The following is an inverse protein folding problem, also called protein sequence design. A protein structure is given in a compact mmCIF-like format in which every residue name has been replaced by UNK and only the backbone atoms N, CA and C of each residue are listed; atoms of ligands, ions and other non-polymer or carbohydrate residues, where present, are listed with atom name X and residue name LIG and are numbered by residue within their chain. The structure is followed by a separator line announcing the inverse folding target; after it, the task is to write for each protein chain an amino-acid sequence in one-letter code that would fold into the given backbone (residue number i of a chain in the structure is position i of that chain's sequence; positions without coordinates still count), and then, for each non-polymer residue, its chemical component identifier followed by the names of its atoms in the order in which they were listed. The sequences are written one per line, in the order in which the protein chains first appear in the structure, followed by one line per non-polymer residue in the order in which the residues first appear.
data_IF_380847611444
#
_entry.id   IF_380847611444
#
_cell.length_a   1.000
_cell.length_b   1.000
_cell.length_c   1.000
_cell.angle_alpha   90.00
_cell.angle_beta   90.00
_cell.angle_gamma   90.00
#
_symmetry.space_group_name_H-M   'P 1'
#
loop_
_entity.id
_entity.type
_entity.pdbx_description
1 polymer ?
#
# COMPACT_ATOMS: atom_id res chain seq x y z
N UNK A 1 -13.31 -3.11 8.63
CA UNK A 1 -12.05 -2.95 8.08
C UNK A 1 -11.96 -1.55 7.58
N UNK A 2 -10.54 -1.07 8.15
CA UNK A 2 -9.77 0.36 7.72
C UNK A 2 -8.95 0.21 7.27
N UNK A 3 -8.38 1.23 6.13
CA UNK A 3 -7.09 1.35 5.31
C UNK A 3 -6.13 2.43 6.34
N UNK A 4 -4.86 1.81 6.62
CA UNK A 4 -4.22 2.69 7.10
C UNK A 4 -3.88 4.06 6.31
N UNK A 5 -3.10 3.58 5.02
CA UNK A 5 -3.20 4.84 3.94
C UNK A 5 -4.61 5.32 3.07
N UNK A 6 -5.38 5.70 4.12
CA UNK A 6 -6.95 6.00 3.57
C UNK A 6 -7.27 7.87 3.84
N UNK A 7 -7.17 8.61 3.45
CA UNK A 7 -7.18 10.05 3.38
C UNK A 7 -8.23 10.37 3.49
N UNK A 8 -9.34 9.10 2.65
CA UNK A 8 -10.75 9.81 2.28
C UNK A 8 -11.72 9.13 3.64
N UNK A 9 -11.28 8.08 4.13
CA UNK A 9 -11.93 7.56 5.14
C UNK A 9 -10.85 7.06 6.47
N UNK A 10 -10.22 7.99 7.45
CA UNK A 10 -9.16 7.57 8.23
C UNK A 10 -9.48 6.58 9.73
N UNK A 11 -8.76 6.13 9.77
CA UNK A 11 -9.12 5.46 11.12
C UNK A 11 -9.61 5.95 12.17
N UNK A 12 -9.54 7.07 12.22
CA UNK A 12 -10.51 8.02 13.11
C UNK A 12 -12.28 7.65 13.17
N UNK A 13 -12.71 7.53 11.72
CA UNK A 13 -13.84 7.68 11.57
C UNK A 13 -14.13 5.71 11.56
N UNK A 14 -13.03 4.38 11.74
CA UNK A 14 -13.14 3.78 12.26
C UNK A 14 -13.55 3.25 13.63
N UNK A 15 -12.61 4.37 14.35
CA UNK A 15 -12.93 4.34 15.92
C UNK A 15 -14.21 5.18 16.62
N UNK A 16 -14.78 6.12 15.73
CA UNK A 16 -15.58 6.89 15.92
C UNK A 16 -17.20 5.47 15.63
N UNK A 17 -17.61 5.37 14.32
CA UNK A 17 -18.14 4.21 14.47
C UNK A 17 -17.96 2.85 14.90
N UNK A 18 -17.13 2.15 15.16
CA UNK A 18 -16.88 1.34 16.44
C UNK A 18 -17.37 1.54 18.34
N UNK A 19 -17.20 3.34 18.19
CA UNK A 19 -17.55 3.40 19.73
C UNK A 19 -19.45 3.51 19.46
N UNK A 20 -19.78 3.97 17.89
CA UNK A 20 -21.17 4.05 17.98
C UNK A 20 -21.84 2.45 18.11
N UNK A 21 -21.47 1.59 17.64
CA UNK A 21 -21.51 0.02 17.49
C UNK A 21 -21.48 -0.28 19.05
N UNK A 22 -20.51 0.06 19.24
CA UNK A 22 -20.57 -0.23 20.78
C UNK A 22 -21.29 -0.12 21.87
N UNK A 23 -22.13 0.57 21.67
CA UNK A 23 -23.28 1.18 22.38
C UNK A 23 -24.57 0.38 22.28
N UNK A 24 -24.32 -0.38 21.03
CA UNK A 24 -25.63 -1.20 20.85
C UNK A 24 -25.77 -2.76 21.22
N UNK A 25 -27.05 -3.32 20.61
CA UNK A 25 -27.46 -5.02 20.53
C UNK A 25 -25.92 -5.74 19.82
N UNK A 26 -24.99 -4.75 19.13
CA UNK A 26 -23.77 -5.97 18.27
C UNK A 26 -22.85 -5.69 19.11
N UNK A 27 -22.50 -4.79 20.27
CA UNK A 27 -21.35 -5.04 20.94
C UNK A 27 -20.37 -6.18 20.57
N UNK A 28 -20.90 -7.23 21.20
CA UNK A 28 -20.33 -8.73 20.88
C UNK A 28 -19.77 -9.15 19.85
N UNK A 29 -20.11 -8.40 18.61
CA UNK A 29 -19.98 -8.85 17.87
C UNK A 29 -18.77 -7.79 16.56
N UNK A 30 -18.56 -6.60 17.55
CA UNK A 30 -17.67 -6.09 16.84
C UNK A 30 -16.01 -6.18 16.95
N UNK A 31 -15.81 -6.03 15.54
CA UNK A 31 -14.14 -6.46 15.73
C UNK A 31 -13.92 -5.69 14.58
N UNK A 32 -12.67 -5.09 14.79
CA UNK A 32 -11.65 -3.85 14.02
C UNK A 32 -10.55 -4.40 13.40
N UNK A 33 -10.44 -4.06 12.28
CA UNK A 33 -9.18 -4.62 11.01
C UNK A 33 -8.65 -3.09 10.65
N UNK A 34 -6.92 -2.82 11.32
CA UNK A 34 -6.83 -1.85 10.48
C UNK A 34 -5.63 -2.94 9.61
N UNK A 35 -5.65 -2.24 8.42
CA UNK A 35 -4.72 -3.00 6.95
C UNK A 35 -3.72 -1.87 6.79
N UNK A 36 -2.87 -2.16 5.75
CA UNK A 36 -1.25 -1.63 5.32
C UNK A 36 -1.97 -0.45 4.23
N UNK A 37 -3.16 -0.92 3.63
CA UNK A 37 -3.54 -0.22 1.91
C UNK A 37 -4.53 0.72 2.79
N UNK A 38 -5.26 1.03 1.72
CA UNK A 38 -6.04 2.57 1.57
C UNK A 38 -6.97 2.84 0.29
N UNK A 39 -7.07 4.24 0.20
CA UNK A 39 -7.69 4.81 -1.21
C UNK A 39 -6.09 5.55 -1.66
N UNK A 40 -4.99 5.78 -0.82
CA UNK A 40 -4.16 6.68 -1.04
C UNK A 40 -2.69 5.50 -1.46
N UNK A 41 -2.79 4.15 -1.30
CA UNK A 41 -1.42 3.89 -1.47
C UNK A 41 -2.05 2.14 -0.50
N UNK A 42 -0.44 1.84 -0.21
CA UNK A 42 -0.36 0.96 0.45
C UNK A 42 -0.56 -0.59 -0.32
N UNK A 43 -0.08 -1.91 0.47
CA UNK A 43 0.02 -3.00 0.13
C UNK A 43 -1.26 -3.60 0.40
N UNK A 44 -1.88 -4.33 -0.93
CA UNK A 44 -3.23 -4.91 -0.81
C UNK A 44 -3.19 -5.94 -0.16
N UNK A 45 -4.22 -6.29 1.13
CA UNK A 45 -4.10 -7.62 2.03
C UNK A 45 -5.58 -8.14 1.37
N UNK A 46 -5.67 -8.05 0.58
CA UNK A 46 -7.41 -8.62 -0.50
C UNK A 46 -7.71 -9.97 -0.02
N UNK A 47 -6.51 -10.88 0.13
CA UNK A 47 -6.58 -12.71 0.28
C UNK A 47 -6.70 -12.39 2.20
N UNK A 48 -6.13 -11.91 2.58
CA UNK A 48 -6.34 -11.83 3.91
C UNK A 48 -7.71 -11.37 4.85
N UNK A 49 -8.05 -10.02 4.27
CA UNK A 49 -8.90 -9.28 4.20
C UNK A 49 -10.31 -10.67 3.91
N UNK A 50 -10.46 -10.61 2.68
CA UNK A 50 -11.15 -11.60 2.12
C UNK A 50 -11.48 -13.06 3.48
N UNK A 51 -11.07 -13.72 3.93
CA UNK A 51 -10.67 -14.44 4.59
C UNK A 51 -11.01 -14.42 6.30
N UNK A 52 -10.49 -13.06 6.67
CA UNK A 52 -10.82 -12.39 8.11
C UNK A 52 -12.55 -12.36 7.70
N UNK A 53 -13.02 -11.84 6.87
CA UNK A 53 -14.56 -11.57 6.27
C UNK A 53 -14.89 -13.00 6.56
N UNK A 54 -14.74 -13.73 5.70
CA UNK A 54 -15.52 -15.38 6.02
C UNK A 54 -15.63 -15.81 7.39
N UNK A 55 -14.19 -16.09 7.72
CA UNK A 55 -14.23 -16.14 9.53
C UNK A 55 -15.13 -16.01 10.28
N UNK A 56 -15.03 -14.53 10.05
CA UNK A 56 -15.88 -13.47 10.62
C UNK A 56 -17.57 -13.60 10.92
N UNK A 57 -17.78 -14.05 9.58
CA UNK A 57 -19.46 -14.47 9.03
C UNK A 57 -19.82 -15.95 9.51
N UNK A 58 -18.68 -16.69 9.46
CA UNK A 58 -18.66 -18.21 9.54
C UNK A 58 -18.85 -18.69 11.54
N UNK A 59 -18.00 -17.56 12.14
CA UNK A 59 -18.76 -16.82 13.73
C UNK A 59 -20.17 -17.02 13.44
N UNK A 60 -20.55 -15.87 13.03
CA UNK A 60 -21.75 -15.29 13.45
C UNK A 60 -22.86 -15.18 13.12
N UNK A 61 -23.18 -15.74 11.62
CA UNK A 61 -23.79 -16.65 11.08
C UNK A 61 -24.22 -17.90 11.08
N UNK A 62 -23.06 -18.38 11.00
CA UNK A 62 -23.00 -19.96 11.05
C UNK A 62 -23.12 -20.88 12.18
N UNK A 63 -22.62 -19.82 13.47
CA UNK A 63 -22.23 -20.53 14.82
C UNK A 63 -21.31 -21.22 14.84
N UNK A 64 -19.75 -20.91 13.74
CA UNK A 64 -19.07 -21.88 14.02
C UNK A 64 -17.96 -21.69 15.42
N UNK A 65 -17.71 -22.20 15.98
CA UNK A 65 -16.51 -22.04 17.09
C UNK A 65 -14.96 -21.68 16.50
N UNK A 66 -14.87 -20.37 15.88
CA UNK A 66 -13.71 -19.70 15.73
C UNK A 66 -13.57 -18.86 16.57
N UNK A 67 -12.29 -18.81 16.80
CA UNK A 67 -11.55 -17.55 17.33
C UNK A 67 -11.17 -16.22 16.67
N UNK A 68 -12.05 -15.52 17.36
CA UNK A 68 -11.79 -14.15 16.10
C UNK A 68 -11.08 -13.23 17.04
N UNK A 69 -9.82 -12.13 16.89
CA UNK A 69 -9.68 -11.11 17.79
C UNK A 69 -10.75 -10.18 17.35
N UNK A 70 -10.65 -9.11 18.76
CA UNK A 70 -11.28 -7.99 18.82
C UNK A 70 -10.45 -6.92 17.66
N UNK A 71 -9.68 -7.04 17.55
CA UNK A 71 -8.59 -6.08 17.15
C UNK A 71 -7.75 -6.51 15.89
N UNK A 72 -7.11 -6.25 15.36
CA UNK A 72 -5.86 -6.51 14.46
C UNK A 72 -5.45 -5.56 13.57
N UNK A 73 -3.95 -5.31 13.35
CA UNK A 73 -3.77 -4.16 12.70
C UNK A 73 -2.54 -4.64 12.10
N UNK A 74 -1.75 -4.18 10.93
CA UNK A 74 -0.57 -4.72 9.82
C UNK A 74 0.70 -3.42 10.91
N UNK A 75 1.64 -4.27 11.24
CA UNK A 75 2.87 -3.40 11.26
C UNK A 75 3.74 -3.43 10.12
N UNK A 76 3.35 -2.55 9.23
CA UNK A 76 4.07 -2.21 8.46
C UNK A 76 5.33 -1.14 8.15
N UNK A 77 5.77 -1.35 9.49
CA UNK A 77 6.99 -0.80 9.77
C UNK A 77 8.75 -1.20 9.48
N UNK A 78 8.77 -2.06 8.87
CA UNK A 78 9.45 -2.98 8.47
C UNK A 78 9.79 -3.03 6.67
N UNK A 79 8.61 -3.18 6.06
CA UNK A 79 8.20 -2.93 5.08
C UNK A 79 8.67 -1.81 3.95
N UNK A 80 10.29 -1.18 4.04
CA UNK A 80 10.30 0.32 3.46
C UNK A 80 11.07 -0.39 2.21
N UNK A 81 10.41 -0.93 1.02
CA UNK A 81 10.68 -1.34 -0.13
C UNK A 81 9.29 -0.99 -0.76
N UNK A 82 8.70 -0.46 -1.86
CA UNK A 82 7.68 -0.78 -2.71
C UNK A 82 8.40 -1.65 -4.18
N UNK A 83 9.73 -2.10 -4.24
CA UNK A 83 9.90 -3.32 -4.55
C UNK A 83 9.45 -5.06 -4.38
N UNK A 84 9.49 -4.76 -2.70
CA UNK A 84 9.78 -6.00 -2.28
C UNK A 84 8.45 -6.63 -1.97
N UNK A 85 7.80 -7.33 -3.04
CA UNK A 85 6.48 -8.10 -2.31
C UNK A 85 7.16 -9.17 -1.43
N UNK A 86 7.77 -9.35 -0.46
CA UNK A 86 8.09 -10.35 -0.02
C UNK A 86 8.02 -10.20 1.42
N UNK A 87 7.99 -8.80 1.74
CA UNK A 87 8.53 -8.45 2.97
C UNK A 87 7.46 -9.24 3.76
N UNK A 88 7.06 -9.86 4.62
CA UNK A 88 5.76 -10.40 5.34
C UNK A 88 5.63 -9.14 6.46
N UNK A 89 4.41 -8.80 6.13
CA UNK A 89 4.01 -7.32 7.09
C UNK A 89 3.64 -8.22 8.71
N UNK A 90 4.27 -8.21 9.84
CA UNK A 90 3.66 -8.06 10.88
C UNK A 90 2.32 -7.96 11.33
N UNK A 91 1.30 -9.42 11.54
CA UNK A 91 -0.15 -8.85 12.08
C UNK A 91 -0.34 -8.88 13.35
N UNK A 92 -0.35 -7.76 14.09
CA UNK A 92 -0.60 -7.50 15.45
C UNK A 92 -2.11 -7.86 15.68
N UNK A 93 -2.55 -8.24 16.76
CA UNK A 93 -3.24 -8.55 17.36
C UNK A 93 -4.00 -8.31 18.79
N UNK A 94 -5.17 -7.94 19.39
CA UNK A 94 -5.75 -7.68 20.31
C UNK A 94 -7.16 -8.41 20.81
N UNK A 95 -7.15 -8.49 21.46
CA UNK A 95 -8.89 -8.72 22.51
C UNK A 95 -9.56 -7.59 23.33
N UNK A 96 -8.67 -6.26 22.76
CA UNK A 96 -9.43 -5.05 23.34
C UNK A 96 -9.36 -4.46 22.06
N UNK A 97 -10.51 -3.40 22.19
CA UNK A 97 -10.95 -2.62 20.70
C UNK A 97 -9.85 -1.57 21.10
N UNK A 98 -9.50 -0.60 20.33
CA UNK A 98 -8.78 0.93 20.24
C UNK A 98 -9.93 1.78 21.12
N UNK A 99 -11.14 1.49 21.01
CA UNK A 99 -11.92 2.07 21.32
C UNK A 99 -11.83 2.44 23.15
N UNK A 100 -11.17 1.43 23.52
CA UNK A 100 -10.97 0.82 25.43
C UNK A 100 -9.66 1.30 25.36
N UNK A 101 -8.81 1.64 24.79
CA UNK A 101 -7.39 2.02 25.19
C UNK A 101 -6.99 2.78 26.62
N UNK A 102 -6.01 2.42 27.00
CA UNK A 102 -5.25 2.90 28.29
C UNK A 102 -4.66 4.23 27.67
N UNK A 103 -4.80 5.13 28.30
CA UNK A 103 -4.28 6.44 28.03
C UNK A 103 -2.60 6.43 28.60
N UNK A 104 -1.76 6.80 28.11
CA UNK A 104 -0.42 6.87 28.85
C UNK A 104 0.45 7.98 28.40
N UNK A 105 1.23 9.11 28.73
CA UNK A 105 1.25 9.72 28.70
C UNK A 105 3.24 9.96 28.69
N UNK A 106 3.61 10.88 27.73
CA UNK A 106 5.32 10.93 27.40
C UNK A 106 5.37 12.85 26.94
N UNK A 107 6.43 12.95 28.21
CA UNK A 107 6.74 14.46 28.23
C UNK A 107 7.31 14.88 26.58
N UNK A 108 6.56 16.24 26.27
CA UNK A 108 6.97 17.00 24.87
C UNK A 108 7.60 17.99 25.66
N UNK A 109 8.47 18.27 24.35
CA UNK A 109 9.92 19.32 24.40
C UNK A 109 8.85 20.45 24.27
N UNK A 110 8.98 21.55 25.07
CA UNK A 110 8.02 22.95 24.73
C UNK A 110 8.67 24.01 24.46
N UNK A 111 9.93 24.01 23.61
CA UNK A 111 11.06 24.96 23.35
C UNK A 111 10.23 25.65 22.09
N UNK A 112 9.45 26.50 21.66
CA UNK A 112 9.31 26.39 20.52
C UNK A 112 9.14 28.01 19.69
N UNK A 113 9.38 28.58 18.87
CA UNK A 113 9.50 30.17 18.54
C UNK A 113 8.00 30.37 17.31
N UNK A 114 7.48 31.05 17.44
CA UNK A 114 6.28 32.05 16.60
C UNK A 114 6.48 31.62 15.44
N UNK A 115 5.93 31.42 14.17
CA UNK A 115 5.62 30.52 13.37
C UNK A 115 4.39 31.57 12.66
N UNK A 116 4.41 31.62 11.26
CA UNK A 116 3.66 32.23 10.49
C UNK A 116 2.77 31.68 9.29
N UNK A 117 1.78 32.38 9.29
CA UNK A 117 0.62 32.05 7.38
C UNK A 117 1.14 33.09 6.46
N UNK A 118 2.25 32.59 5.49
CA UNK A 118 2.14 34.19 4.71
C UNK A 118 1.54 34.06 3.89
N UNK A 119 1.36 35.26 3.00
CA UNK A 119 -0.04 36.30 2.20
C UNK A 119 -0.03 35.18 0.78
N UNK A 120 -0.60 34.02 0.05
CA UNK A 120 -0.18 33.96 -0.97
C UNK A 120 0.90 32.68 -1.32
N UNK A 121 1.16 31.80 0.26
CA UNK A 121 2.38 31.16 0.47
C UNK A 121 2.03 29.90 0.01
N UNK A 122 3.23 28.92 -0.37
CA UNK A 122 3.26 27.45 -0.52
C UNK A 122 2.64 27.09 0.77
N UNK A 123 1.00 26.27 0.68
CA UNK A 123 0.56 24.96 1.71
C UNK A 123 1.89 24.57 1.98
N UNK A 124 2.05 24.39 3.40
CA UNK A 124 2.90 23.36 3.96
C UNK A 124 2.30 21.71 3.53
N UNK A 125 2.97 20.75 2.89
CA UNK A 125 2.78 19.64 2.48
C UNK A 125 2.58 18.67 3.89
N UNK A 126 1.66 18.31 4.64
CA UNK A 126 1.81 17.48 5.88
C UNK A 126 0.75 16.74 6.00
N UNK A 127 -0.26 17.16 4.85
CA UNK A 127 -1.28 15.97 4.35
C UNK A 127 -0.89 15.31 3.55
N UNK A 128 -1.18 14.42 2.66
CA UNK A 128 -1.64 14.06 1.76
C UNK A 128 -2.92 14.39 0.80
N UNK A 129 -2.65 14.54 -0.02
CA UNK A 129 -4.19 14.44 -1.44
C UNK A 129 -4.50 13.17 -1.72
N UNK A 130 -6.10 13.44 -1.04
CA UNK A 130 -7.43 12.83 -0.98
C UNK A 130 -6.90 12.44 -2.32
N UNK A 131 -7.12 10.74 -2.47
CA UNK A 131 -7.22 9.86 -4.05
C UNK A 131 -5.94 10.42 -5.12
N UNK A 132 -5.27 10.88 -4.65
CA UNK A 132 -3.73 11.01 -5.95
C UNK A 132 -2.72 9.92 -4.81
N UNK A 133 -3.16 9.24 -4.14
CA UNK A 133 -2.19 8.67 -3.72
C UNK A 133 -0.74 8.83 -3.31
N UNK A 134 0.32 7.82 -3.49
CA UNK A 134 1.54 8.38 -3.96
C UNK A 134 2.28 9.44 -4.97
N UNK A 135 1.18 9.68 -5.62
CA UNK A 135 1.70 10.44 -6.94
C UNK A 135 1.40 11.84 -6.43
N UNK A 136 0.93 12.48 -5.65
CA UNK A 136 0.66 13.44 -4.88
C UNK A 136 1.94 13.46 -3.64
N UNK A 137 2.70 12.96 -3.54
CA UNK A 137 3.96 13.12 -3.45
C UNK A 137 5.07 13.65 -5.01
N UNK A 138 4.26 13.42 -5.95
CA UNK A 138 5.76 14.15 -6.82
C UNK A 138 5.53 16.00 -6.48
N UNK A 139 4.87 16.52 -6.15
CA UNK A 139 4.95 17.96 -5.89
C UNK A 139 5.46 17.84 -4.56
N UNK A 140 6.25 17.21 -3.83
CA UNK A 140 6.91 17.23 -2.08
C UNK A 140 8.56 16.71 -3.41
N UNK A 141 8.19 15.84 -4.12
CA UNK A 141 9.54 15.54 -4.92
C UNK A 141 9.96 16.66 -5.71
N UNK A 142 9.45 17.12 -6.59
CA UNK A 142 10.02 18.85 -7.06
C UNK A 142 10.49 19.27 -6.01
N UNK A 143 10.36 20.01 -4.61
CA UNK A 143 10.54 20.35 -3.98
C UNK A 143 12.20 20.15 -3.43
N UNK A 144 12.19 18.61 -3.06
CA UNK A 144 13.23 18.06 -2.74
C UNK A 144 14.20 17.73 -3.92
N UNK A 145 14.21 17.90 -4.69
CA UNK A 145 15.16 18.36 -5.90
C UNK A 145 16.11 19.42 -5.77
N UNK A 146 15.23 20.10 -5.00
CA UNK A 146 15.92 21.96 -5.27
C UNK A 146 16.86 21.52 -3.99
N UNK A 147 16.91 20.92 -2.78
CA UNK A 147 17.88 20.27 -1.54
C UNK A 147 18.33 19.11 -1.25
N UNK A 148 19.05 17.96 -2.42
CA UNK A 148 20.20 17.14 -1.90
C UNK A 148 19.60 16.23 -0.77
N UNK A 149 19.77 14.80 -1.56
CA UNK A 149 20.09 13.58 -0.60
C UNK A 149 18.62 12.84 -1.11
N UNK A 150 18.72 11.98 -2.14
CA UNK A 150 17.79 10.67 -2.62
C UNK A 150 18.04 9.41 -1.68
N UNK A 151 16.77 9.01 -1.08
CA UNK A 151 16.66 8.15 -0.64
C UNK A 151 15.31 7.93 -0.59
N UNK A 152 14.26 7.66 -1.59
CA UNK A 152 12.60 7.16 -2.29
C UNK A 152 12.84 5.90 -1.23
N UNK A 153 12.02 6.65 -0.30
CA UNK A 153 11.18 5.24 0.65
C UNK A 153 10.35 5.84 1.65
N UNK A 154 10.14 7.34 1.67
CA UNK A 154 9.55 7.75 3.10
C UNK A 154 9.43 9.08 2.71
N UNK A 155 8.21 9.36 2.16
CA UNK A 155 8.19 11.32 2.19
C UNK A 155 8.32 11.90 3.29
N UNK A 156 9.15 12.55 3.70
CA UNK A 156 9.43 13.03 5.06
C UNK A 156 8.42 14.46 5.02
N UNK A 157 6.95 14.36 5.51
CA UNK A 157 6.51 15.53 5.64
C UNK A 157 6.88 17.24 5.63
N UNK A 158 7.05 17.93 4.31
CA UNK A 158 7.71 18.90 4.20
C UNK A 158 7.00 20.36 5.28
N UNK A 159 7.89 20.04 6.19
CA UNK A 159 7.88 21.21 7.31
C UNK A 159 8.00 22.43 6.90
N UNK A 160 7.67 23.00 6.42
CA UNK A 160 8.11 24.40 5.73
C UNK A 160 8.64 25.89 7.65
N UNK A 161 10.07 25.74 7.06
CA UNK A 161 10.34 26.76 8.61
C UNK A 161 9.92 28.24 8.65
N UNK A 162 9.23 28.03 9.63
CA UNK A 162 8.82 29.27 10.19
C UNK A 162 7.20 28.93 9.79
N UNK A 163 6.53 28.25 9.19
CA UNK A 163 5.22 27.98 8.77
C UNK A 163 4.51 27.01 9.84
N UNK A 164 5.42 26.33 10.45
CA UNK A 164 5.17 25.22 11.35
C UNK A 164 6.26 25.37 12.45
N UNK A 165 5.55 24.57 13.25
CA UNK A 165 6.28 24.20 14.98
C UNK A 165 6.05 22.86 14.75
N UNK A 166 7.19 22.01 15.63
CA UNK A 166 7.50 20.54 15.75
C UNK A 166 7.70 20.80 17.40
N UNK A 167 6.90 19.68 18.18
CA UNK A 167 6.96 19.20 19.81
C UNK A 167 7.88 17.85 19.61
N UNK A 168 8.51 17.56 19.85
CA UNK A 168 9.12 16.28 20.23
C UNK A 168 9.04 15.65 21.38
N UNK A 169 9.00 14.54 22.00
CA UNK A 169 8.63 13.62 23.04
C UNK A 169 10.37 13.54 23.32
N UNK A 170 10.23 13.19 24.54
CA UNK A 170 11.52 12.57 25.09
C UNK A 170 11.82 10.97 24.75
N UNK A 171 13.64 10.23 24.04
CA UNK A 171 13.15 9.37 23.63
C UNK A 171 12.82 8.18 24.12
N UNK A 172 11.79 7.45 23.68
CA UNK A 172 11.24 5.83 23.94
C UNK A 172 12.29 5.03 24.81
N UNK A 173 12.20 5.03 25.79
CA UNK A 173 12.80 3.76 26.69
C UNK A 173 12.87 2.25 26.40
N UNK A 174 11.69 2.49 25.67
CA UNK A 174 10.97 1.18 25.59
C UNK A 174 10.16 0.85 23.91
N UNK A 175 9.80 -0.22 23.82
CA UNK A 175 9.06 -0.08 22.83
C UNK A 175 7.38 0.59 22.82
N UNK A 176 6.80 1.23 22.01
CA UNK A 176 5.49 1.50 22.57
C UNK A 176 5.37 2.03 21.52
N UNK A 177 3.62 1.30 21.60
CA UNK A 177 2.69 1.16 20.36
C UNK A 177 1.44 2.36 20.68
N UNK A 178 1.56 2.90 19.85
CA UNK A 178 0.24 4.26 19.79
C UNK A 178 -0.70 3.63 18.84
N UNK A 179 -1.83 3.12 19.52
CA UNK A 179 -3.48 2.78 18.51
C UNK A 179 -4.51 3.60 19.09
N UNK A 180 -4.95 4.33 18.19
CA UNK A 180 -5.93 5.49 18.10
C UNK A 180 -5.36 6.77 18.40
N UNK A 181 -6.03 7.70 18.68
CA UNK A 181 -6.14 9.40 19.06
C UNK A 181 -5.48 9.55 19.77
N UNK A 182 -4.32 10.46 19.67
CA UNK A 182 -3.49 10.96 20.89
C UNK A 182 -4.12 12.49 21.47
N UNK A 183 -3.82 12.50 22.70
CA UNK A 183 -4.52 14.37 22.65
C UNK A 183 -3.22 14.71 23.73
N UNK A 184 -3.18 16.40 23.37
CA UNK A 184 -2.17 17.15 24.03
C UNK A 184 -3.17 18.62 24.20
N UNK A 185 -2.68 19.09 25.48
CA UNK A 185 -3.65 20.73 25.72
C UNK A 185 -2.16 21.51 25.11
N UNK A 186 -2.32 22.63 24.55
CA UNK A 186 -1.78 23.65 24.22
C UNK A 186 -2.58 25.06 24.50
N UNK A 187 -1.84 25.84 24.24
CA UNK A 187 -1.88 27.17 24.50
C UNK A 187 -1.62 28.02 23.36
N UNK A 188 -2.60 28.57 22.58
CA UNK A 188 -2.37 29.07 21.53
C UNK A 188 -2.75 30.56 21.51
N UNK A 189 -1.81 31.48 20.74
CA UNK A 189 -1.91 32.65 20.47
C UNK A 189 -1.78 32.99 19.58
N UNK A 190 -2.85 34.20 18.50
CA UNK A 190 -3.00 34.51 17.35
C UNK A 190 -2.83 36.44 16.88
N UNK A 191 -2.27 36.64 15.78
CA UNK A 191 -2.45 37.83 15.77
C UNK A 191 -3.81 38.43 14.99
N UNK A 192 -4.64 37.63 15.15
CA UNK A 192 -6.34 37.92 14.93
C UNK A 192 -7.11 37.38 16.37
N UNK A 193 -7.88 37.40 16.28
CA UNK A 193 -8.96 36.94 17.02
C UNK A 193 -9.61 35.18 16.86
N UNK A 194 -9.35 34.69 15.44
CA UNK A 194 -9.06 33.46 15.18
C UNK A 194 -7.88 32.60 14.98
N UNK A 195 -7.73 31.42 14.89
CA UNK A 195 -7.08 30.58 14.20
C UNK A 195 -7.59 29.06 13.65
N UNK A 196 -6.60 28.75 12.40
CA UNK A 196 -7.14 27.68 11.90
C UNK A 196 -5.52 26.85 11.99
N UNK A 197 -5.46 25.68 12.50
CA UNK A 197 -3.99 25.50 12.47
C UNK A 197 -4.27 23.65 12.08
N UNK A 198 -2.73 22.85 11.60
CA UNK A 198 -3.37 21.81 11.29
C UNK A 198 -2.14 21.05 11.83
N UNK A 199 -2.63 19.86 12.82
CA UNK A 199 -2.40 19.18 13.52
C UNK A 199 -1.70 18.08 13.14
N UNK A 200 -0.38 17.24 13.83
CA UNK A 200 -0.45 16.15 12.96
C UNK A 200 0.25 15.45 14.26
N UNK A 201 0.68 13.74 14.31
CA UNK A 201 1.33 13.02 14.90
C UNK A 201 2.10 12.06 14.06
N UNK A 202 3.39 12.34 14.66
CA UNK A 202 4.83 11.36 13.81
C UNK A 202 5.63 10.76 14.65
N UNK A 203 5.91 9.83 13.86
CA UNK A 203 7.14 9.41 14.36
C UNK A 203 8.62 9.39 13.82
N UNK A 204 9.72 9.97 14.65
CA UNK A 204 11.14 10.14 14.53
C UNK A 204 11.64 9.14 14.89
N UNK A 205 12.40 8.41 13.74
CA UNK A 205 13.76 7.80 13.32
C UNK A 205 15.17 8.44 14.60
N UNK A 206 15.52 6.84 15.34
CA UNK A 206 17.09 7.75 15.22
C UNK A 206 17.85 8.47 14.78
N UNK A 207 17.52 8.30 13.19
CA UNK A 207 18.20 9.06 12.07
C UNK A 207 17.51 10.49 11.90
N UNK A 208 16.20 10.90 12.78
CA UNK A 208 15.88 12.17 12.42
C UNK A 208 14.94 12.29 11.57
N UNK A 209 14.30 11.23 10.44
CA UNK A 209 13.77 11.11 9.61
C UNK A 209 12.52 10.65 10.22
N UNK A 210 11.38 11.85 9.71
CA UNK A 210 9.84 11.70 10.19
C UNK A 210 9.07 10.89 9.38
N UNK A 211 8.33 10.75 9.86
CA UNK A 211 7.37 9.70 9.27
C UNK A 211 5.65 10.11 9.74
N UNK A 212 5.13 10.29 8.57
CA UNK A 212 3.46 11.16 9.10
C UNK A 212 3.02 9.60 9.02
N UNK A 213 2.07 8.97 9.68
CA UNK A 213 1.14 7.65 9.52
C UNK A 213 -0.17 8.53 8.64
N UNK A 214 -0.66 7.64 7.71
CA UNK A 214 -1.81 7.78 7.08
C UNK A 214 -1.88 9.14 6.45
N UNK A 215 -0.62 9.60 6.24
CA UNK A 215 -0.63 11.13 5.64
C UNK A 215 -1.83 12.14 6.10
N UNK A 216 -2.09 11.92 7.19
CA UNK A 216 -3.54 13.06 7.68
C UNK A 216 -3.17 13.97 8.48
N UNK A 217 -4.29 15.06 8.68
CA UNK A 217 -4.06 16.16 9.75
C UNK A 217 -4.86 16.31 10.46
N UNK A 218 -5.34 16.61 11.75
CA UNK A 218 -6.59 17.56 12.39
C UNK A 218 -6.34 18.62 11.77
N UNK A 219 -7.42 19.04 11.05
CA UNK A 219 -7.89 20.89 11.04
C UNK A 219 -8.34 20.97 12.44
N UNK A 220 -7.88 22.29 13.21
CA UNK A 220 -8.71 22.87 14.37
C UNK A 220 -8.67 23.98 14.11
N UNK A 221 -10.08 24.83 14.25
CA UNK A 221 -10.38 25.95 14.00
C UNK A 221 -10.42 26.66 15.54
N UNK A 222 -10.13 27.43 15.73
CA UNK A 222 -10.43 28.42 17.37
C UNK A 222 -10.61 29.71 16.71
N UNK A 223 -11.62 30.20 17.69
CA UNK A 223 -12.38 31.55 17.41
C UNK A 223 -12.48 32.49 19.05
N UNK A 224 -12.39 33.22 18.90
CA UNK A 224 -12.43 34.33 19.64
C UNK A 224 -11.10 34.57 21.17
N UNK A 225 -10.06 34.10 20.25
CA UNK A 225 -8.60 34.06 21.41
C UNK A 225 -8.48 35.32 21.81
N UNK A 226 -8.31 34.99 23.12
CA UNK A 226 -8.05 36.29 23.77
C UNK A 226 -6.22 37.00 23.80
N UNK A 227 -6.01 37.86 23.60
CA UNK A 227 -4.32 38.56 23.28
C UNK A 227 -3.43 37.48 24.68
N UNK A 228 -3.28 37.02 25.79
CA UNK A 228 -3.43 36.39 26.14
C UNK A 228 -3.26 34.95 26.30
N UNK A 229 -3.73 34.22 24.94
CA UNK A 229 -3.97 33.06 24.16
C UNK A 229 -5.23 32.22 24.63
N UNK A 230 -5.68 31.18 24.17
CA UNK A 230 -6.27 30.27 24.66
C UNK A 230 -5.97 28.54 24.87
N UNK A 231 -5.69 28.18 25.60
CA UNK A 231 -5.87 26.45 26.07
C UNK A 231 -7.14 26.00 25.01
N UNK A 232 -6.36 25.14 24.83
CA UNK A 232 -7.70 24.30 23.78
C UNK A 232 -6.69 23.23 23.57
N UNK A 233 -7.67 21.56 24.07
CA UNK A 233 -7.25 19.83 23.86
C UNK A 233 -7.42 19.84 22.26
N UNK A 234 -6.09 19.36 21.86
CA UNK A 234 -6.23 18.94 20.85
C UNK A 234 -6.21 17.40 20.53
N UNK A 235 -7.56 17.17 19.86
CA UNK A 235 -7.56 15.84 19.59
C UNK A 235 -6.73 15.42 18.15
N UNK A 236 -5.60 14.42 18.19
CA UNK A 236 -4.70 13.82 16.95
C UNK A 236 -5.30 12.90 15.84
N UNK A 237 -5.06 12.88 14.89
CA UNK A 237 -5.33 12.11 13.88
C UNK A 237 -5.88 10.14 14.70
N UNK A 238 -6.39 9.48 14.51
CA UNK A 238 -5.86 8.03 14.94
C UNK A 238 -4.73 7.52 14.04
N UNK A 239 -3.99 6.67 14.63
CA UNK A 239 -2.80 5.91 14.26
C UNK A 239 -2.55 5.05 14.85
N UNK A 240 -1.77 4.18 13.96
CA UNK A 240 -1.02 2.90 14.42
C UNK A 240 0.30 3.57 14.39
N UNK A 241 0.92 3.32 15.47
CA UNK A 241 2.65 4.35 15.70
C UNK A 241 2.96 3.01 16.56
N UNK A 242 4.50 2.37 16.06
CA UNK A 242 4.45 1.65 16.44
C UNK A 242 6.79 2.71 16.66
N UNK A 243 7.29 2.34 17.88
CA UNK A 243 8.26 3.20 18.11
C UNK A 243 9.37 2.10 18.76
N UNK A 244 10.41 1.84 18.42
CA UNK A 244 11.30 1.56 18.85
C UNK A 244 12.07 2.20 20.24
N UNK A 245 12.89 1.30 20.75
CA UNK A 245 13.66 2.15 21.82
C UNK A 245 14.44 3.17 20.92
N UNK A 246 14.83 4.15 21.61
CA UNK A 246 15.12 5.76 21.14
C UNK A 246 14.82 6.51 20.38
N UNK A 247 13.67 5.92 19.39
CA UNK A 247 12.71 6.48 18.77
C UNK A 247 11.45 7.70 19.38
N UNK A 248 10.83 8.89 18.73
CA UNK A 248 10.49 9.82 19.57
C UNK A 248 8.78 9.83 18.83
N UNK A 249 7.94 10.41 19.49
CA UNK A 249 6.99 11.51 18.84
C UNK A 249 6.93 12.83 18.97
N UNK A 250 6.40 13.16 17.87
CA UNK A 250 6.72 14.23 17.49
C UNK A 250 5.59 15.19 17.04
N UNK A 251 4.53 15.59 17.56
CA UNK A 251 3.57 16.81 17.35
C UNK A 251 4.15 17.77 16.59
N UNK A 252 3.84 17.59 15.14
CA UNK A 252 3.94 19.13 14.54
C UNK A 252 2.26 19.65 14.37
N UNK A 253 2.79 21.50 14.14
CA UNK A 253 1.61 21.87 13.84
C UNK A 253 2.17 23.17 12.44
N UNK A 254 0.86 23.49 11.75
CA UNK A 254 1.40 24.02 10.75
C UNK A 254 0.01 24.78 10.48
N UNK A 255 0.64 26.36 9.86
CA UNK A 255 -0.54 27.53 9.84
C UNK A 255 -1.36 27.60 8.00
N UNK A 256 -0.32 26.08 7.54
CA UNK A 256 -1.49 25.97 6.50
C UNK A 256 -1.40 24.46 6.06
N UNK A 257 -2.17 23.77 4.83
CA UNK A 257 -2.08 22.38 4.48
C UNK A 257 -2.75 22.19 3.13
N UNK A 258 -2.03 21.74 2.26
CA UNK A 258 -2.23 21.44 0.59
C UNK A 258 -3.90 21.00 0.76
N UNK A 259 -4.20 19.86 1.73
CA UNK A 259 -5.63 20.04 1.34
C UNK A 259 -6.71 20.68 1.89
N UNK A 260 -6.41 21.89 2.32
CA UNK A 260 -7.47 23.12 2.59
C UNK A 260 -7.20 24.12 2.08
N UNK A 261 -8.42 25.56 2.01
CA UNK A 261 -7.98 26.53 1.90
C UNK A 261 -7.15 27.31 2.40
N UNK A 262 -6.24 27.93 1.77
CA UNK A 262 -5.35 29.02 2.77
C UNK A 262 -5.82 30.07 3.03
N UNK A 263 -5.33 30.98 4.55
CA UNK A 263 -5.99 32.23 4.77
C UNK A 263 -5.78 33.26 3.85
N UNK A 264 -6.33 34.28 3.83
CA UNK A 264 -6.42 35.44 2.67
C UNK A 264 -5.08 36.31 3.10
N UNK A 265 -4.89 35.92 4.50
CA UNK A 265 -4.13 37.28 5.38
C UNK A 265 -3.40 36.56 6.07
N UNK A 266 -1.97 37.39 6.10
CA UNK A 266 -0.48 37.35 7.31
C UNK A 266 -0.71 36.70 8.30
N UNK A 267 -0.71 35.95 8.96
CA UNK A 267 -1.02 35.64 10.61
C UNK A 267 -0.04 35.46 11.11
N UNK A 268 -0.08 35.54 12.53
CA UNK A 268 1.41 35.19 13.31
C UNK A 268 0.46 33.76 14.23
N UNK A 269 1.05 32.48 14.45
CA UNK A 269 0.75 32.38 15.67
C UNK A 269 1.82 31.72 17.09
N UNK A 270 1.66 31.78 18.21
CA UNK A 270 2.82 30.62 18.90
C UNK A 270 1.37 29.46 19.23
N UNK A 271 1.74 28.62 19.72
CA UNK A 271 1.73 27.31 20.05
C UNK A 271 3.03 26.73 21.00
N UNK A 272 2.15 26.53 22.31
CA UNK A 272 2.69 26.23 23.35
C UNK A 272 2.22 24.75 24.16
N UNK A 273 2.91 23.54 23.83
CA UNK A 273 2.20 22.72 25.03
C UNK A 273 2.22 22.96 26.57
N UNK A 274 1.50 22.54 26.64
CA UNK A 274 0.64 22.84 28.65
C UNK A 274 0.60 21.81 29.17
N UNK A 275 0.40 20.29 28.43
CA UNK A 275 0.45 19.20 29.21
C UNK A 275 1.38 18.56 28.47
N UNK A 276 1.85 17.15 29.01
CA UNK A 276 2.30 15.99 28.60
C UNK A 276 1.41 15.72 27.00
N UNK A 277 2.22 14.31 26.20
CA UNK A 277 1.26 14.39 25.00
C UNK A 277 0.52 13.03 25.79
N UNK A 278 -0.49 12.78 25.76
CA UNK A 278 -1.46 11.56 26.22
C UNK A 278 -1.75 10.61 24.52
N UNK A 279 -1.19 9.68 24.63
CA UNK A 279 -1.24 8.58 23.93
C UNK A 279 -1.99 6.93 24.42
N UNK A 280 -2.79 6.79 23.45
CA UNK A 280 -3.82 5.56 23.95
C UNK A 280 -2.45 4.04 23.25
N UNK A 281 -3.03 3.33 24.11
CA UNK A 281 -2.02 1.85 23.91
C UNK A 281 -3.30 1.12 24.66
N UNK A 282 -2.80 -0.98 23.42
CA UNK A 282 -3.50 -1.55 23.82
C UNK A 282 -2.65 -2.63 23.92
N UNK A 283 -2.53 -3.89 25.18
CA UNK A 283 -1.77 -5.19 24.41
C UNK A 283 -1.97 -5.84 23.13
N UNK A 284 -0.65 -5.68 22.38
CA UNK A 284 -0.97 -5.99 21.07
C UNK A 284 0.26 -7.93 21.32
N UNK A 285 -0.19 -8.85 20.61
CA UNK A 285 0.53 -9.75 20.21
C UNK A 285 0.71 -9.95 19.08
N UNK A 286 1.53 -10.93 18.75
CA UNK A 286 1.92 -11.38 17.21
C UNK A 286 1.02 -12.21 16.48
N UNK A 287 0.26 -11.79 15.37
CA UNK A 287 -0.91 -13.04 15.18
C UNK A 287 0.56 -14.23 14.58
N UNK A 288 0.48 -15.65 15.86
CA UNK A 288 1.23 -16.31 15.38
C UNK A 288 0.76 -17.39 14.04
N UNK A 289 0.72 -17.28 13.04
CA UNK A 289 0.57 -18.15 11.64
C UNK A 289 1.37 -19.45 12.13
N UNK A 290 0.27 -20.31 12.40
CA UNK A 290 0.67 -21.31 12.66
C UNK A 290 0.84 -22.50 11.50
N UNK A 291 0.94 -21.68 10.52
CA UNK A 291 1.59 -21.79 8.81
C UNK A 291 2.83 -22.24 8.45
N UNK A 292 3.36 -21.13 9.49
CA UNK A 292 5.13 -21.93 9.12
C UNK A 292 5.42 -23.23 9.69
N UNK A 293 4.93 -23.59 10.58
CA UNK A 293 4.99 -25.13 11.25
C UNK A 293 4.60 -26.39 10.37
N UNK A 294 3.40 -25.83 9.71
CA UNK A 294 3.10 -27.09 8.86
C UNK A 294 3.68 -27.02 6.94
N UNK A 295 4.30 -25.66 6.98
CA UNK A 295 4.85 -25.65 5.65
C UNK A 295 6.34 -26.18 5.53
N UNK A 296 7.41 -26.13 6.46
CA UNK A 296 8.11 -26.57 6.49
C UNK A 296 8.48 -28.10 6.38
N UNK A 297 7.96 -29.01 7.08
CA UNK A 297 8.19 -30.25 7.22
C UNK A 297 7.02 -30.91 5.51
N UNK A 298 5.95 -30.23 5.39
CA UNK A 298 4.99 -30.81 3.88
C UNK A 298 6.22 -30.16 2.84
N UNK A 299 7.02 -28.71 2.46
CA UNK A 299 7.93 -28.64 1.35
C UNK A 299 8.98 -29.67 1.21
N UNK A 300 9.45 -30.09 2.79
CA UNK A 300 10.75 -31.32 2.77
C UNK A 300 9.70 -32.25 2.55
N UNK A 301 9.01 -32.60 2.62
CA UNK A 301 8.14 -34.11 1.98
C UNK A 301 7.78 -34.31 1.00
N UNK A 302 7.49 -32.82 0.42
CA UNK A 302 7.28 -32.60 -0.82
C UNK A 302 8.42 -32.17 -1.94
N UNK A 303 9.35 -32.39 -1.53
CA UNK A 303 10.84 -31.71 -2.38
C UNK A 303 11.44 -33.57 -2.21
N UNK A 304 10.95 -34.52 -0.89
CA UNK A 304 12.10 -35.89 -1.01
C UNK A 304 10.98 -36.47 -1.75
N UNK A 305 9.90 -36.37 -2.00
CA UNK A 305 9.08 -37.40 -3.06
C UNK A 305 9.27 -36.66 -4.71
N UNK A 306 9.15 -35.48 -4.72
CA UNK A 306 9.72 -34.83 -6.29
C UNK A 306 11.42 -35.36 -6.27
N UNK A 307 12.29 -35.34 -5.32
CA UNK A 307 13.83 -36.28 -5.29
C UNK A 307 13.26 -37.74 -5.87
N UNK A 308 12.39 -38.73 -5.08
CA UNK A 308 12.23 -39.93 -5.35
C UNK A 308 11.46 -40.35 -6.71
N UNK A 309 10.59 -38.97 -6.70
CA UNK A 309 9.90 -39.64 -8.53
C UNK A 309 11.16 -39.02 -9.54
N UNK A 310 12.16 -37.98 -9.66
CA UNK A 310 13.03 -37.56 -9.90
C UNK A 310 14.13 -38.72 -10.28
N UNK A 311 14.41 -39.42 -9.61
CA UNK A 311 15.19 -40.84 -9.16
C UNK A 311 14.53 -42.14 -10.12
N UNK A 312 12.83 -42.27 -9.90
CA UNK A 312 12.74 -43.32 -10.63
C UNK A 312 11.57 -43.10 -11.68
N UNK A 313 11.88 -41.69 -12.74
CA UNK A 313 11.44 -41.19 -13.95
C UNK A 313 12.30 -41.28 -14.83
N UNK A 314 13.05 -42.28 -15.68
CA UNK A 314 13.26 -41.85 -16.20
C UNK A 314 13.04 -40.95 -17.53
N UNK A 315 13.56 -39.96 -17.66
CA UNK A 315 12.87 -38.71 -18.35
C UNK A 315 12.01 -39.53 -19.42
N UNK A 316 11.09 -39.46 -19.91
CA UNK A 316 10.36 -39.27 -21.29
C UNK A 316 11.03 -38.45 -22.40
N UNK A 317 11.81 -39.03 -23.13
CA UNK A 317 11.50 -38.27 -24.10
C UNK A 317 10.69 -37.48 -24.95
N UNK A 318 10.87 -36.52 -24.35
CA UNK A 318 9.50 -35.73 -25.48
C UNK A 318 9.90 -35.95 -27.18
N UNK A 319 9.06 -37.15 -27.64
CA UNK A 319 9.32 -37.55 -28.91
C UNK A 319 8.88 -36.23 -29.81
N UNK A 320 9.96 -35.22 -30.15
CA UNK A 320 9.98 -34.39 -31.23
C UNK A 320 9.76 -35.17 -32.56
N UNK A 321 9.00 -36.02 -32.86
CA UNK A 321 8.24 -36.22 -33.85
C UNK A 321 6.87 -35.38 -33.99
N UNK A 322 7.25 -33.80 -34.33
CA UNK A 322 6.07 -33.54 -35.24
C UNK A 322 6.98 -32.80 -36.44
N UNK A 323 7.17 -33.31 -37.95
CA UNK A 323 7.52 -33.21 -38.66
C UNK A 323 7.03 -31.43 -38.71
N UNK A 324 8.56 -30.95 -39.29
CA UNK A 324 8.09 -29.66 -39.21
C UNK A 324 8.01 -29.33 -40.65
N UNK A 325 6.70 -29.32 -41.25
CA UNK A 325 6.91 -29.12 -42.54
C UNK A 325 7.29 -27.60 -43.00
N UNK A 326 8.08 -27.54 -43.42
CA UNK A 326 9.08 -26.36 -44.12
C UNK A 326 8.24 -25.22 -44.81
N UNK A 327 7.10 -25.88 -44.84
CA UNK A 327 6.11 -24.28 -45.27
C UNK A 327 4.86 -23.70 -44.32
N UNK A 328 4.92 -23.85 -43.20
CA UNK A 328 4.29 -23.39 -42.34
C UNK A 328 5.29 -22.38 -41.24
N UNK A 329 5.17 -20.95 -41.67
CA UNK A 329 5.58 -19.85 -40.11
C UNK A 329 4.83 -20.33 -38.94
N UNK A 330 3.86 -20.38 -38.98
CA UNK A 330 2.85 -20.93 -37.40
C UNK A 330 2.81 -22.34 -37.52
N UNK A 331 2.66 -22.70 -36.36
CA UNK A 331 1.83 -23.97 -36.46
C UNK A 331 1.39 -24.35 -35.13
N UNK A 332 -0.02 -24.31 -34.68
CA UNK A 332 -0.75 -24.60 -33.54
C UNK A 332 -1.28 -26.26 -33.50
N UNK A 333 -1.09 -27.07 -32.28
CA UNK A 333 -1.52 -28.70 -32.57
C UNK A 333 -1.98 -28.61 -31.41
N UNK A 334 -3.74 -29.06 -31.07
CA UNK A 334 -4.75 -29.30 -30.24
C UNK A 334 -3.96 -29.06 -29.04
N UNK A 335 -4.02 -26.87 -28.79
CA UNK A 335 -4.08 -26.40 -27.82
C UNK A 335 -5.03 -25.88 -27.07
N UNK A 336 -4.77 -26.15 -25.81
CA UNK A 336 -5.86 -26.45 -24.88
C UNK A 336 -5.12 -25.27 -23.57
N UNK A 337 -6.63 -24.79 -22.85
CA UNK A 337 -5.93 -23.64 -22.21
C UNK A 337 -6.91 -23.58 -20.93
N UNK A 338 -6.94 -24.11 -19.34
CA UNK A 338 -7.22 -24.72 -18.52
C UNK A 338 -7.12 -23.42 -17.32
N UNK A 339 -7.93 -22.19 -16.75
CA UNK A 339 -7.37 -21.96 -15.48
C UNK A 339 -7.41 -22.47 -14.42
N UNK A 340 -7.12 -22.18 -13.02
CA UNK A 340 -6.75 -22.69 -11.80
C UNK A 340 -8.19 -22.36 -11.13
N UNK A 341 -9.36 -21.78 -11.95
CA UNK A 341 -10.65 -22.09 -11.88
C UNK A 341 -11.40 -23.04 -12.09
N UNK A 342 -11.12 -23.78 -13.11
CA UNK A 342 -11.03 -24.80 -14.06
C UNK A 342 -12.12 -23.82 -15.19
N UNK A 343 -11.67 -23.23 -15.44
CA UNK A 343 -12.66 -22.26 -16.53
C UNK A 343 -11.51 -22.49 -17.91
N UNK A 344 -12.16 -23.32 -18.96
CA UNK A 344 -11.30 -23.87 -20.21
C UNK A 344 -11.46 -23.00 -20.92
N UNK A 345 -10.63 -21.88 -21.63
CA UNK A 345 -10.68 -20.74 -22.44
C UNK A 345 -10.28 -20.84 -23.70
N UNK A 346 -9.64 -22.17 -24.00
CA UNK A 346 -9.24 -22.65 -25.60
C UNK A 346 -9.04 -23.88 -25.67
N UNK A 347 -9.73 -25.01 -26.51
CA UNK A 347 -10.15 -26.56 -26.38
C UNK A 347 -9.82 -26.92 -27.66
N UNK A 348 -8.71 -27.83 -27.92
CA UNK A 348 -8.59 -28.55 -29.08
C UNK A 348 -8.27 -27.62 -30.00
N UNK A 349 -7.75 -26.10 -30.17
CA UNK A 349 -7.64 -25.81 -30.99
C UNK A 349 -6.08 -25.80 -32.06
N UNK A 350 -6.58 -26.16 -33.47
CA UNK A 350 -5.21 -26.41 -34.25
C UNK A 350 -5.42 -24.88 -35.45
N UNK A 351 -4.36 -25.08 -35.95
CA UNK A 351 -4.41 -24.37 -37.33
C UNK A 351 -2.83 -24.27 -37.57
N UNK A 352 -2.55 -23.41 -38.50
CA UNK A 352 -1.44 -23.59 -39.14
C UNK A 352 -1.42 -21.93 -40.32
N UNK A 353 -0.28 -21.16 -40.35
CA UNK A 353 0.05 -20.00 -40.88
C UNK A 353 1.14 -20.35 -41.62
N UNK A 354 1.06 -19.75 -43.10
CA UNK A 354 2.12 -20.07 -44.67
C UNK A 354 3.28 -18.63 -44.12
N UNK A 355 4.14 -18.61 -45.01
CA UNK A 355 4.72 -17.40 -44.79
C UNK A 355 3.76 -16.57 -45.92
N UNK A 356 3.70 -15.70 -45.62
CA UNK A 356 3.04 -14.21 -46.21
C UNK A 356 1.75 -14.43 -46.16
N UNK A 357 0.54 -15.55 -45.36
CA UNK A 357 -0.47 -15.56 -45.32
C UNK A 357 -0.77 -14.30 -44.53
N UNK A 358 -2.04 -13.87 -44.07
CA UNK A 358 -3.03 -13.51 -43.37
C UNK A 358 -3.47 -14.04 -42.69
N UNK A 359 -3.70 -14.39 -41.46
CA UNK A 359 -4.99 -15.18 -40.91
C UNK A 359 -5.65 -14.31 -39.71
N UNK A 360 -7.20 -14.03 -39.83
CA UNK A 360 -8.06 -13.17 -39.16
C UNK A 360 -8.28 -14.53 -37.71
N UNK A 361 -8.35 -14.27 -36.88
CA UNK A 361 -9.08 -15.15 -35.65
C UNK A 361 -10.23 -14.43 -35.22
N UNK A 362 -11.30 -14.96 -35.64
CA UNK A 362 -12.81 -14.60 -35.32
C UNK A 362 -13.09 -14.76 -34.04
N UNK A 363 -14.07 -14.33 -33.30
CA UNK A 363 -15.24 -15.18 -32.54
C UNK A 363 -16.14 -13.86 -31.30
N UNK A 364 -16.96 -14.37 -30.62
CA UNK A 364 -17.77 -13.48 -29.93
C UNK A 364 -16.77 -13.03 -28.55
N UNK A 365 -16.86 -12.68 -27.53
CA UNK A 365 -15.75 -11.71 -26.66
C UNK A 365 -16.27 -12.98 -25.83
N UNK A 366 -15.22 -13.71 -25.30
CA UNK A 366 -14.76 -14.81 -24.23
C UNK A 366 -14.34 -15.97 -25.32
N UNK A 367 -13.77 -16.19 -26.82
CA UNK A 367 -13.92 -16.91 -27.72
C UNK A 367 -12.62 -17.59 -27.57
N UNK A 368 -11.84 -16.98 -26.40
CA UNK A 368 -10.59 -17.79 -26.16
C UNK A 368 -9.28 -16.80 -27.34
N UNK A 369 -9.79 -16.20 -28.06
CA UNK A 369 -8.94 -14.88 -29.38
C UNK A 369 -7.97 -14.42 -28.26
N UNK A 370 -7.71 -13.62 -27.24
CA UNK A 370 -6.26 -13.01 -26.46
C UNK A 370 -5.91 -14.10 -25.78
N UNK A 371 -6.24 -15.41 -25.26
CA UNK A 371 -5.82 -16.35 -24.69
C UNK A 371 -4.92 -17.10 -25.80
N UNK A 372 -5.69 -17.47 -26.52
CA UNK A 372 -4.60 -17.85 -28.02
C UNK A 372 -3.20 -16.75 -28.39
N UNK A 373 -3.57 -15.64 -28.63
CA UNK A 373 -2.71 -14.52 -28.98
C UNK A 373 -1.29 -14.45 -27.79
N UNK A 374 -1.84 -14.94 -26.53
CA UNK A 374 -1.17 -14.92 -25.43
C UNK A 374 -0.01 -16.10 -24.91
N UNK A 375 -0.75 -17.06 -25.49
CA UNK A 375 -0.06 -18.47 -25.71
C UNK A 375 1.03 -18.51 -26.88
N UNK A 376 0.60 -17.77 -27.96
CA UNK A 376 1.27 -17.49 -29.35
C UNK A 376 2.36 -16.52 -29.08
N UNK A 377 2.17 -15.57 -28.14
CA UNK A 377 3.73 -14.48 -27.53
C UNK A 377 4.70 -15.27 -26.32
N UNK A 378 4.50 -16.25 -25.97
CA UNK A 378 4.94 -16.92 -24.91
C UNK A 378 4.97 -16.45 -23.73
N UNK A 379 3.87 -15.60 -23.26
CA UNK A 379 2.88 -14.61 -22.13
C UNK A 379 2.22 -15.95 -21.16
N UNK A 380 1.76 -17.03 -21.92
CA UNK A 380 1.11 -17.27 -20.93
C UNK A 380 1.59 -19.42 -21.58
N UNK A 381 1.60 -20.61 -20.29
CA UNK A 381 2.10 -21.54 -20.93
C UNK A 381 0.30 -22.41 -21.70
N UNK A 382 -0.11 -22.86 -22.52
CA UNK A 382 -0.82 -23.97 -22.73
C UNK A 382 -1.14 -25.28 -21.42
N UNK A 383 -2.23 -25.38 -21.33
CA UNK A 383 -2.10 -26.85 -20.48
C UNK A 383 -1.95 -27.86 -21.17
N UNK A 384 -1.91 -28.35 -23.04
CA UNK A 384 -2.16 -29.56 -23.49
C UNK A 384 -1.51 -28.60 -24.74
N UNK A 385 -0.98 -29.10 -25.73
CA UNK A 385 -0.56 -28.83 -27.26
C UNK A 385 0.57 -28.21 -27.01
N UNK A 386 0.22 -27.59 -28.56
CA UNK A 386 1.55 -26.42 -28.56
C UNK A 386 1.94 -25.60 -29.64
N UNK A 387 2.82 -24.81 -29.49
CA UNK A 387 2.94 -23.92 -30.59
C UNK A 387 4.46 -24.18 -31.23
N UNK A 388 4.33 -23.77 -32.03
CA UNK A 388 5.63 -23.68 -33.17
C UNK A 388 5.89 -22.43 -34.06
N UNK A 389 6.64 -21.60 -33.64
CA UNK A 389 7.27 -20.61 -34.70
C UNK A 389 8.79 -20.91 -35.22
N UNK A 390 8.27 -20.80 -37.35
CA UNK A 390 9.38 -21.48 -37.78
C UNK A 390 10.22 -22.69 -37.38
N UNK A 391 9.70 -23.64 -36.83
CA UNK A 391 9.93 -25.01 -36.36
C UNK A 391 10.21 -24.77 -35.01
N UNK A 392 10.48 -23.63 -34.77
CA UNK A 392 10.99 -23.54 -33.20
C UNK A 392 9.90 -23.79 -31.96
N UNK A 393 9.51 -24.48 -30.28
CA UNK A 393 8.63 -24.15 -29.95
C UNK A 393 8.73 -22.87 -29.54
N UNK A 394 7.02 -22.51 -29.19
CA UNK A 394 6.91 -21.65 -28.39
C UNK A 394 7.04 -21.39 -26.68
N UNK A 395 7.47 -21.23 -25.89
CA UNK A 395 7.10 -20.74 -24.23
C UNK A 395 8.10 -19.32 -24.13
N UNK A 396 7.99 -19.56 -22.65
CA UNK A 396 8.67 -17.97 -21.65
C UNK A 396 9.87 -18.33 -22.12
N UNK A 397 10.67 -17.06 -22.79
CA UNK A 397 12.14 -16.71 -22.97
C UNK A 397 12.40 -17.84 -24.07
N UNK A 398 11.62 -18.27 -25.50
CA UNK A 398 12.46 -19.24 -25.92
C UNK A 398 12.75 -18.18 -27.51
N UNK A 399 13.53 -18.73 -27.82
CA UNK A 399 14.36 -17.62 -29.17
C UNK A 399 13.47 -18.08 -30.21
N UNK A 400 12.14 -18.84 -30.54
CA UNK A 400 11.21 -18.27 -31.74
C UNK A 400 10.18 -16.94 -31.07
N UNK A 401 10.45 -16.75 -30.36
CA UNK A 401 10.12 -14.93 -30.03
C UNK A 401 10.73 -14.45 -30.04
N UNK A 402 12.13 -14.19 -31.01
CA UNK A 402 12.68 -12.70 -31.05
C UNK A 402 12.74 -12.49 -32.59
N UNK A 403 11.64 -13.39 -33.07
CA UNK A 403 11.03 -13.13 -34.75
C UNK A 403 9.87 -13.02 -34.68
N UNK A 404 8.98 -12.65 -33.45
CA UNK A 404 7.93 -12.19 -33.56
C UNK A 404 7.55 -10.87 -33.05
N UNK A 405 7.01 -10.07 -33.63
CA UNK A 405 6.57 -8.71 -33.49
C UNK A 405 4.67 -8.83 -32.92
N UNK A 406 4.56 -7.99 -31.86
CA UNK A 406 3.33 -8.18 -31.38
C UNK A 406 2.59 -6.96 -30.45
N UNK A 407 1.42 -6.70 -30.92
CA UNK A 407 0.98 -5.81 -30.25
C UNK A 407 -0.60 -6.65 -29.73
N UNK A 408 -0.32 -5.96 -28.84
CA UNK A 408 -1.75 -6.45 -27.29
C UNK A 408 -2.23 -5.44 -26.59
N UNK A 409 -3.52 -5.60 -27.00
CA UNK A 409 -4.75 -4.52 -26.13
C UNK A 409 -4.31 -3.04 -26.64
N UNK A 410 -3.77 -2.26 -27.71
CA UNK A 410 -3.52 -0.86 -27.88
C UNK A 410 -1.50 -1.15 -27.86
N UNK A 411 -1.14 -0.02 -28.74
CA UNK A 411 0.09 0.34 -29.04
C UNK A 411 1.26 0.69 -27.49
N UNK A 412 0.73 0.56 -26.17
CA UNK A 412 1.87 0.48 -24.66
C UNK A 412 2.56 1.57 -24.93
N UNK A 413 2.53 2.54 -25.86
CA UNK A 413 2.80 4.01 -26.12
C UNK A 413 3.33 4.83 -24.41
N UNK A 414 4.32 5.12 -24.42
CA UNK A 414 4.42 6.25 -22.84
C UNK A 414 3.67 7.50 -23.69
N UNK A 415 2.61 7.72 -22.42
CA UNK A 415 2.30 8.68 -23.02
C UNK A 415 2.89 10.46 -23.09
N UNK A 416 3.73 10.60 -22.23
CA UNK A 416 4.42 11.72 -22.28
C UNK A 416 5.85 11.66 -22.41
N UNK A 417 6.00 10.80 -23.98
CA UNK A 417 7.08 11.24 -25.58
C UNK A 417 6.29 10.84 -26.31
N UNK A 418 7.36 11.62 -27.11
CA UNK A 418 7.28 11.67 -28.89
C UNK A 418 7.18 10.59 -29.47
N UNK A 419 6.49 9.85 -30.59
CA UNK A 419 5.95 8.77 -30.99
C UNK A 419 7.70 8.18 -31.32
N UNK A 420 8.95 9.61 -31.85
CA UNK A 420 10.45 8.89 -31.78
C UNK A 420 10.88 8.20 -30.98
N UNK A 421 10.44 8.70 -29.56
CA UNK A 421 11.33 8.64 -28.72
C UNK A 421 10.29 7.28 -27.97
N UNK A 422 9.41 6.84 -28.49
CA UNK A 422 8.43 5.69 -28.20
C UNK A 422 9.17 4.37 -28.88
N UNK A 423 9.75 4.84 -30.16
CA UNK A 423 10.06 3.90 -31.14
C UNK A 423 11.57 3.34 -30.53
N UNK A 424 12.09 4.58 -30.35
CA UNK A 424 13.51 4.11 -29.71
C UNK A 424 13.97 3.94 -28.45
N UNK A 425 12.62 3.55 -27.54
CA UNK A 425 12.93 3.19 -26.41
C UNK A 425 12.53 1.81 -26.91
N UNK A 426 11.46 1.58 -28.13
CA UNK A 426 11.38 -0.22 -28.40
C UNK A 426 12.41 -1.23 -29.04
N UNK A 427 13.23 -0.04 -29.63
CA UNK A 427 14.44 -0.65 -30.67
C UNK A 427 15.04 -0.91 -29.38
N UNK A 428 15.81 0.08 -28.30
CA UNK A 428 16.36 -0.55 -27.61
C UNK A 428 16.08 -2.03 -26.74
N UNK A 429 15.50 -1.65 -26.32
CA UNK A 429 14.24 -2.55 -24.79
C UNK A 429 14.73 -4.35 -25.75
N UNK A 430 14.27 -4.49 -27.35
CA UNK A 430 14.84 -5.83 -28.24
C UNK A 430 16.49 -5.72 -28.13
N UNK A 431 17.24 -4.96 -27.65
CA UNK A 431 18.53 -5.07 -28.02
C UNK A 431 19.02 -4.88 -29.29
N UNK A 432 18.90 -3.89 -29.54
CA UNK A 432 18.99 -3.47 -31.01
C UNK A 432 19.76 -1.54 -30.67
N UNK A 433 21.03 -1.56 -31.17
CA UNK A 433 21.08 -0.16 -31.45
C UNK A 433 21.02 0.66 -32.60
#
# INVERSE_FOLDING_TARGET
MQGEEDSLFPLTESLENAAEISKGSAKDKLALIWHSGGHDGGNSEGERLNLASIQWFDKHLKGRAIEFPKFQVTDATGTLSVSDSTAIATILQSDRLPINAEYQSIEIDSNMGPFFSPIGGVPAALSSLPGLGSAGSLASSALAALGGNNSFGTLSPALLPGQSAQFASKAADRAINVVGSSKIKVRVTSSTSDATLFFSLMAQSRSGALRLPGGIVAPVKLTDIPKSGLDAEIKLPAAFIKLAPGEKLVVAVSATDQGYALPVDGRFYTVTPISDLEYPTIPLNSATTSSQYIFWPFMALLTLILALIFIRVKRPRIVADVIASDKNLIQISNLSKVYGDGYRAVDDLSFSVGRGQVLGLLGPNGAGKTTTLRMLMGLIMPTEGGIWIDGHPVFPGSSALSKLGSFVEGPGFLPHTTGRENLDLYWRAIGRD
#
